data_IF_315479473767
#
_entry.id   IF_315479473767
#
_cell.length_a   1.000
_cell.length_b   1.000
_cell.length_c   1.000
_cell.angle_alpha   90.00
_cell.angle_beta   90.00
_cell.angle_gamma   90.00
#
_symmetry.space_group_name_H-M   'P 1'
#
loop_
_entity.id
_entity.type
_entity.pdbx_description
1 polymer ?
#
# COMPACT_ATOMS: atom_id res chain seq x y z
N UNK A 1 -0.30 -12.50 22.31
CA UNK A 1 -1.06 -12.97 21.53
C UNK A 1 -1.48 -14.71 21.69
N UNK A 2 -2.42 -15.18 21.34
CA UNK A 2 -3.05 -16.57 21.27
C UNK A 2 -2.61 -16.50 19.87
N UNK A 3 -2.39 -17.94 19.18
CA UNK A 3 -2.23 -18.32 17.96
C UNK A 3 -3.14 -18.04 16.65
N UNK A 4 -4.47 -18.13 17.28
CA UNK A 4 -5.65 -17.49 16.27
C UNK A 4 -5.43 -16.06 15.72
N UNK A 5 -5.49 -15.18 16.84
CA UNK A 5 -5.35 -13.74 16.40
C UNK A 5 -3.97 -13.58 15.77
N UNK A 6 -2.69 -14.29 15.65
CA UNK A 6 -1.75 -13.64 14.75
C UNK A 6 -2.20 -14.24 13.39
N UNK A 7 -3.18 -15.71 13.14
CA UNK A 7 -3.93 -15.99 11.67
C UNK A 7 -4.71 -15.09 11.25
N UNK A 8 -5.70 -14.72 12.21
CA UNK A 8 -6.60 -13.41 11.62
C UNK A 8 -5.85 -12.00 11.14
N UNK A 9 -4.78 -11.67 11.78
CA UNK A 9 -3.98 -10.66 11.53
C UNK A 9 -3.38 -10.70 9.95
N UNK A 10 -3.04 -11.82 9.89
CA UNK A 10 -2.08 -12.58 8.24
C UNK A 10 -3.01 -12.52 7.33
N UNK A 11 -4.28 -12.80 8.11
CA UNK A 11 -5.45 -12.91 7.02
C UNK A 11 -6.29 -11.22 6.36
N UNK A 12 -6.44 -10.49 7.47
CA UNK A 12 -6.60 -9.07 7.02
C UNK A 12 -5.55 -8.68 6.50
N UNK A 13 -4.33 -8.86 6.58
CA UNK A 13 -3.26 -7.85 6.15
C UNK A 13 -2.62 -8.65 4.45
N UNK A 14 -2.93 -9.64 4.05
CA UNK A 14 -2.89 -10.28 2.94
C UNK A 14 -4.17 -9.62 2.07
N UNK A 15 -5.46 -9.86 2.66
CA UNK A 15 -6.63 -9.38 2.01
C UNK A 15 -6.47 -8.01 1.61
N UNK A 16 -5.90 -6.79 2.54
CA UNK A 16 -5.85 -5.31 1.98
C UNK A 16 -4.89 -5.27 1.00
N UNK A 17 -3.56 -6.22 1.36
CA UNK A 17 -2.56 -6.36 -0.17
C UNK A 17 -3.48 -6.93 -1.60
N UNK A 18 -4.29 -7.86 -1.19
CA UNK A 18 -4.48 -8.28 -2.50
C UNK A 18 -5.84 -6.76 -3.27
N UNK A 19 -6.29 -6.05 -2.20
CA UNK A 19 -7.19 -5.39 -2.89
C UNK A 19 -6.56 -3.77 -3.27
N UNK A 20 -5.30 -3.54 -3.18
CA UNK A 20 -4.34 -2.94 -3.62
C UNK A 20 -4.13 -3.20 -4.88
N UNK A 21 -3.35 -4.88 -4.97
CA UNK A 21 -2.99 -5.17 -6.48
C UNK A 21 -3.86 -4.95 -7.14
N UNK A 22 -5.11 -5.06 -7.20
CA UNK A 22 -6.43 -5.13 -7.96
C UNK A 22 -6.70 -3.28 -8.19
N UNK A 23 -6.95 -2.73 -6.99
CA UNK A 23 -7.00 -1.27 -7.55
C UNK A 23 -6.32 -0.45 -7.69
N UNK A 24 -5.14 -0.28 -7.77
CA UNK A 24 -4.14 0.51 -8.22
C UNK A 24 -3.94 -0.13 -10.19
N UNK A 25 -3.61 -1.15 -10.42
CA UNK A 25 -3.66 -1.16 -12.22
C UNK A 25 -4.81 -0.70 -12.56
N UNK A 26 -6.00 -1.23 -11.86
CA UNK A 26 -7.07 -0.90 -12.76
C UNK A 26 -7.56 1.04 -12.84
N UNK A 27 -7.18 1.81 -11.35
CA UNK A 27 -7.31 2.51 -10.98
C UNK A 27 -6.54 3.58 -12.53
N UNK A 28 -5.05 2.72 -12.43
CA UNK A 28 -4.06 3.73 -13.40
C UNK A 28 -4.71 3.33 -15.12
N UNK A 29 -5.18 2.24 -15.26
CA UNK A 29 -5.75 1.79 -16.79
C UNK A 29 -7.40 2.60 -17.08
N UNK A 30 -7.88 2.71 -15.97
CA UNK A 30 -9.25 3.98 -16.13
C UNK A 30 -8.48 5.11 -16.61
N UNK A 31 -7.98 6.07 -15.83
CA UNK A 31 -7.31 6.89 -15.78
C UNK A 31 -6.33 7.24 -17.29
N UNK A 32 -6.12 5.78 -17.73
CA UNK A 32 -5.35 6.32 -18.99
C UNK A 32 -6.28 6.02 -19.92
N UNK A 33 -7.34 5.44 -20.03
CA UNK A 33 -8.46 5.44 -21.16
C UNK A 33 -9.83 6.60 -21.10
N UNK A 34 -10.14 7.11 -19.74
CA UNK A 34 -11.38 7.93 -19.77
C UNK A 34 -10.90 9.25 -19.05
N UNK A 35 -11.47 10.36 -20.23
CA UNK A 35 -11.50 11.67 -19.29
C UNK A 35 -12.53 12.19 -18.61
N UNK A 36 -13.50 11.16 -18.55
CA UNK A 36 -14.56 11.44 -17.46
C UNK A 36 -14.31 11.80 -15.90
N UNK A 37 -14.74 13.36 -15.49
CA UNK A 37 -14.37 13.54 -14.29
C UNK A 37 -15.62 13.00 -13.17
N UNK A 38 -16.62 12.40 -13.46
CA UNK A 38 -17.40 11.55 -12.76
C UNK A 38 -16.18 10.41 -12.03
N UNK A 39 -16.18 9.37 -13.27
CA UNK A 39 -14.98 8.52 -13.15
C UNK A 39 -13.57 8.72 -12.39
N UNK A 40 -13.22 9.78 -12.30
CA UNK A 40 -12.07 10.03 -11.73
C UNK A 40 -12.08 10.18 -10.43
N UNK A 41 -13.56 11.46 -9.85
CA UNK A 41 -13.45 11.44 -8.38
C UNK A 41 -14.18 10.32 -7.96
N UNK A 42 -14.66 9.25 -8.57
CA UNK A 42 -15.16 8.26 -7.94
C UNK A 42 -13.89 6.74 -7.69
N UNK A 43 -12.78 6.80 -8.46
CA UNK A 43 -11.56 6.30 -8.92
C UNK A 43 -10.76 6.68 -7.75
N UNK A 44 -10.52 8.24 -7.19
CA UNK A 44 -10.02 8.89 -6.33
C UNK A 44 -10.08 8.33 -4.97
N UNK A 45 -11.71 8.19 -4.71
CA UNK A 45 -11.82 7.47 -3.59
C UNK A 45 -11.79 6.26 -3.26
N UNK A 46 -11.57 5.15 -4.13
CA UNK A 46 -10.87 3.64 -4.19
C UNK A 46 -9.71 3.79 -3.71
N UNK A 47 -9.15 5.12 -4.47
CA UNK A 47 -7.56 4.81 -4.41
C UNK A 47 -6.74 5.34 -3.24
N UNK A 48 -7.77 6.18 -2.48
CA UNK A 48 -7.77 6.89 -1.08
C UNK A 48 -7.82 5.40 0.02
N UNK A 49 -9.14 4.92 -0.40
CA UNK A 49 -9.43 4.07 0.46
C UNK A 49 -8.62 2.73 0.23
N UNK A 50 -8.14 2.44 -0.17
CA UNK A 50 -6.79 1.21 -0.89
C UNK A 50 -5.75 1.98 -0.10
N UNK A 51 -4.86 3.39 0.09
CA UNK A 51 -3.85 3.57 0.75
C UNK A 51 -4.24 3.60 2.35
N UNK A 52 -4.83 3.86 2.62
CA UNK A 52 -5.49 4.28 3.97
C UNK A 52 -5.60 2.75 4.43
N UNK A 53 -6.34 1.25 3.96
CA UNK A 53 -6.18 0.08 3.84
C UNK A 53 -4.62 -0.01 4.35
N UNK A 54 -4.08 0.19 3.23
CA UNK A 54 -2.56 -0.27 3.17
C UNK A 54 -1.79 0.69 4.64
N UNK A 55 -2.12 1.65 4.89
CA UNK A 55 -1.65 2.22 6.04
C UNK A 55 -1.90 1.74 7.52
N UNK A 56 -2.89 0.78 7.19
CA UNK A 56 -3.47 0.24 8.45
C UNK A 56 -3.07 -1.31 8.95
N UNK A 57 -2.85 -1.23 7.53
CA UNK A 57 -2.39 -3.32 7.62
C UNK A 57 -1.00 -3.36 7.91
N UNK A 58 0.08 -1.79 7.71
CA UNK A 58 1.09 -2.39 7.68
C UNK A 58 1.45 -2.60 9.34
N UNK A 59 0.96 -2.70 10.57
CA UNK A 59 0.98 -2.99 11.52
C UNK A 59 1.13 -4.18 11.95
N UNK A 60 -0.11 -5.23 11.17
CA UNK A 60 -1.19 -6.11 11.27
C UNK A 60 -0.12 -7.24 10.12
N UNK A 61 0.67 -6.35 9.02
CA UNK A 61 1.49 -7.44 8.36
C UNK A 61 2.96 -7.63 9.25
N UNK A 62 3.30 -6.28 9.92
CA UNK A 62 4.67 -6.27 10.92
C UNK A 62 4.30 -7.54 12.07
N UNK A 63 3.25 -7.56 12.29
CA UNK A 63 2.78 -8.62 13.89
C UNK A 63 2.82 -9.96 13.09
N UNK A 64 1.94 -10.06 12.06
CA UNK A 64 2.04 -11.31 11.22
C UNK A 64 3.12 -11.90 10.93
N UNK A 65 4.46 -11.10 11.18
CA UNK A 65 5.77 -12.10 10.47
C UNK A 65 5.89 -13.17 11.80
N UNK A 66 5.62 -12.88 13.09
CA UNK A 66 5.57 -13.66 14.01
C UNK A 66 4.58 -15.11 14.21
N UNK A 67 3.36 -14.82 12.48
CA UNK A 67 2.81 -15.97 12.39
C UNK A 67 3.41 -16.93 11.89
N UNK A 68 2.43 -18.65 12.19
CA UNK A 68 2.61 -20.23 11.53
C UNK A 68 2.00 -19.88 10.26
N UNK A 69 1.73 -19.07 9.63
CA UNK A 69 1.02 -19.38 8.21
C UNK A 69 2.22 -19.25 7.33
N UNK A 70 1.93 -19.27 5.85
CA UNK A 70 2.99 -19.41 4.92
C UNK A 70 3.68 -18.30 5.03
N UNK A 71 5.09 -18.14 4.75
CA UNK A 71 6.33 -17.32 4.48
C UNK A 71 5.75 -16.51 3.63
N UNK A 72 5.07 -16.67 2.42
CA UNK A 72 4.79 -16.28 1.35
C UNK A 72 3.76 -15.17 1.42
N UNK A 73 2.69 -15.43 1.95
CA UNK A 73 1.63 -14.67 2.14
C UNK A 73 2.10 -13.45 3.14
N UNK A 74 3.16 -13.80 3.94
CA UNK A 74 3.48 -12.79 5.10
C UNK A 74 4.03 -11.40 4.31
N UNK A 75 4.92 -12.03 3.52
CA UNK A 75 6.04 -10.85 3.19
C UNK A 75 5.26 -10.20 2.03
N UNK A 76 4.48 -10.82 0.94
CA UNK A 76 3.53 -10.43 -0.28
C UNK A 76 2.82 -9.29 0.86
N UNK A 77 2.04 -9.83 1.82
CA UNK A 77 1.30 -8.93 2.95
C UNK A 77 2.13 -7.71 2.90
N UNK A 78 2.98 -8.09 3.55
CA UNK A 78 4.16 -6.90 4.06
C UNK A 78 4.52 -6.20 3.10
N UNK A 79 5.41 -6.42 1.95
CA UNK A 79 5.85 -5.63 0.84
C UNK A 79 4.94 -4.80 0.39
N UNK A 80 3.89 -4.85 -0.43
CA UNK A 80 2.26 -4.73 -1.11
C UNK A 80 1.71 -3.71 -0.15
N UNK A 81 1.33 -3.64 1.46
CA UNK A 81 1.01 -2.86 2.01
C UNK A 81 2.52 -1.62 2.43
N UNK A 82 3.38 -1.72 2.44
CA UNK A 82 4.28 -0.70 1.95
C UNK A 82 4.30 -0.18 0.94
N UNK A 83 3.82 -0.63 -0.16
CA UNK A 83 3.90 0.17 -1.78
C UNK A 83 3.37 1.26 -1.54
N UNK A 84 2.29 1.71 -1.48
CA UNK A 84 1.52 3.25 -0.62
C UNK A 84 2.80 4.19 -0.07
N UNK A 85 3.17 3.79 0.97
CA UNK A 85 4.16 4.45 1.64
C UNK A 85 5.43 4.52 1.09
N UNK A 86 6.24 3.82 -0.14
CA UNK A 86 7.22 4.51 -0.28
C UNK A 86 7.51 5.65 -1.34
N UNK A 87 5.99 6.04 -1.71
CA UNK A 87 5.87 7.36 -2.43
C UNK A 87 6.13 8.10 -1.74
N UNK A 88 5.97 8.48 -0.66
CA UNK A 88 5.82 9.57 0.49
C UNK A 88 7.58 9.52 0.76
N UNK A 89 8.08 8.32 1.56
CA UNK A 89 9.46 8.08 0.95
C UNK A 89 10.57 8.37 0.38
N UNK A 90 9.94 8.67 -1.36
CA UNK A 90 10.24 8.65 -2.50
C UNK A 90 10.18 10.60 -2.51
N UNK A 91 9.40 11.08 -2.08
CA UNK A 91 9.19 12.54 -2.10
C UNK A 91 9.80 13.20 -1.15
N UNK A 92 9.57 12.64 -0.13
CA UNK A 92 11.07 13.11 1.19
C UNK A 92 12.86 13.01 0.42
N UNK A 93 12.81 11.91 -0.03
CA UNK A 93 14.47 11.61 -0.27
C UNK A 93 14.48 12.80 -1.26
N UNK A 94 13.74 13.08 -2.12
CA UNK A 94 13.68 14.01 -3.08
C UNK A 94 14.11 15.28 -2.83
N UNK A 95 12.98 15.55 -1.71
CA UNK A 95 13.09 17.03 -0.90
C UNK A 95 15.10 17.07 -0.21
N UNK A 96 14.96 16.00 0.05
CA UNK A 96 16.58 15.92 0.78
C UNK A 96 17.66 16.07 -0.33
N UNK A 97 17.40 15.52 -1.32
CA UNK A 97 18.59 15.47 -2.53
C UNK A 97 18.29 17.08 -2.94
N UNK A 98 17.36 17.70 -3.02
CA UNK A 98 17.25 18.74 -3.80
C UNK A 98 18.39 19.51 -2.78
N UNK A 99 17.67 19.96 -1.68
CA UNK A 99 18.03 20.58 -0.49
C UNK A 99 19.88 20.46 0.47
N UNK A 100 20.52 19.44 0.33
CA UNK A 100 21.38 18.81 0.61
C UNK A 100 22.49 18.41 -0.36
N UNK A 101 21.94 18.31 -1.79
CA UNK A 101 22.96 17.67 -2.79
C UNK A 101 22.14 18.45 -4.25
N UNK A 102 21.33 19.44 -4.33
CA UNK A 102 21.57 20.24 -5.32
C UNK A 102 22.08 21.28 -5.01
N UNK A 103 22.84 21.07 -6.30
CA UNK A 103 23.68 22.38 -6.91
C UNK A 103 23.09 23.46 -6.72
N UNK A 104 22.81 24.04 -5.89
CA UNK A 104 21.78 25.48 -6.15
C UNK A 104 22.84 25.91 -7.19
N UNK A 105 21.99 27.00 -8.08
CA UNK A 105 22.89 27.69 -9.19
C UNK A 105 24.17 28.79 -8.30
#
# INVERSE_FOLDING_TARGET
MGRIELKVFTFISFRIAIANVIIWPISLWIWSVTSSEILDSIMRVFVILAFLGSVFAIPLSIVSLFSKEQLSKRILALLINFSPISLIGYALMMEIIDEFLGNAP
#
